data_IF_612042134987
#
_entry.id   IF_612042134987
#
_cell.length_a   1.000
_cell.length_b   1.000
_cell.length_c   1.000
_cell.angle_alpha   90.00
_cell.angle_beta   90.00
_cell.angle_gamma   90.00
#
_symmetry.space_group_name_H-M   'P 1'
#
loop_
_entity.id
_entity.type
_entity.pdbx_description
1 polymer ?
#
# COMPACT_ATOMS: atom_id res chain seq x y z
N UNK A 1 15.15 10.15 -8.04
CA UNK A 1 13.88 9.84 -7.24
C UNK A 1 14.17 9.84 -5.64
N UNK A 2 16.28 9.54 -5.51
CA UNK A 2 16.31 8.80 -4.71
C UNK A 2 15.87 9.63 -3.07
N UNK A 3 16.99 10.74 -3.39
CA UNK A 3 16.60 11.59 -1.89
C UNK A 3 16.16 12.61 -1.95
N UNK A 4 14.90 12.76 -3.41
CA UNK A 4 13.80 13.31 -3.43
C UNK A 4 12.77 13.16 -2.07
N UNK A 5 12.33 13.52 -1.69
CA UNK A 5 11.19 14.58 -0.70
C UNK A 5 9.92 13.08 -0.89
N UNK A 6 10.14 12.03 0.11
CA UNK A 6 9.20 11.21 0.45
C UNK A 6 8.09 12.51 1.51
N UNK A 7 7.21 12.49 0.72
CA UNK A 7 6.03 13.37 1.45
C UNK A 7 5.14 12.72 2.24
N UNK A 8 5.41 12.02 3.26
CA UNK A 8 4.67 11.17 4.11
C UNK A 8 3.39 11.43 4.41
N UNK A 9 2.74 10.97 4.29
CA UNK A 9 1.05 11.19 4.44
C UNK A 9 0.08 10.53 4.95
N UNK A 10 0.56 9.85 5.85
CA UNK A 10 -1.17 9.23 6.40
C UNK A 10 -0.71 8.91 7.55
N UNK A 11 -1.79 8.39 8.09
CA UNK A 11 -1.98 8.21 9.27
C UNK A 11 -1.41 6.70 9.41
N UNK A 12 -1.15 5.78 9.07
CA UNK A 12 -1.04 4.53 8.93
C UNK A 12 -0.29 3.57 7.73
N UNK A 13 0.18 2.71 7.77
CA UNK A 13 1.20 1.92 6.68
C UNK A 13 0.91 2.20 5.66
N UNK A 14 -0.41 1.41 5.84
CA UNK A 14 -1.74 1.16 4.59
C UNK A 14 -1.94 2.52 3.53
N UNK A 15 -1.88 3.50 4.34
CA UNK A 15 -2.37 4.66 3.69
C UNK A 15 -0.80 5.31 3.38
N UNK A 16 0.36 5.22 4.17
CA UNK A 16 1.28 5.81 3.06
C UNK A 16 1.98 5.04 2.11
N UNK A 17 1.64 3.81 1.58
CA UNK A 17 1.98 2.89 0.26
C UNK A 17 0.55 3.63 -0.38
N UNK A 18 -0.53 3.47 0.34
CA UNK A 18 -1.82 3.80 -0.72
C UNK A 18 -1.64 5.14 -1.39
N UNK A 19 -0.93 5.94 -0.72
CA UNK A 19 -0.47 7.43 -1.19
C UNK A 19 0.49 7.19 -2.74
N UNK A 20 1.43 6.64 -2.37
CA UNK A 20 2.48 6.30 -3.17
C UNK A 20 2.20 5.76 -4.30
N UNK A 21 1.22 4.64 -4.39
CA UNK A 21 0.96 4.02 -5.57
C UNK A 21 0.06 5.07 -6.18
N UNK A 22 -0.91 5.48 -5.77
CA UNK A 22 -2.11 6.58 -6.59
C UNK A 22 -0.98 7.96 -7.21
N UNK A 23 0.17 8.09 -7.21
CA UNK A 23 0.68 9.10 -8.32
C UNK A 23 1.11 7.90 -9.16
N UNK A 24 1.48 6.73 -9.13
CA UNK A 24 1.58 6.02 -10.64
C UNK A 24 0.71 5.05 -11.12
N UNK A 25 -0.28 5.98 -11.84
CA UNK A 25 -1.56 5.64 -12.30
C UNK A 25 -1.71 4.62 -13.08
N UNK A 26 -0.02 4.14 -13.74
CA UNK A 26 -0.33 2.79 -14.71
C UNK A 26 -0.04 1.45 -13.51
N UNK A 27 -0.41 1.49 -12.40
CA UNK A 27 -0.33 0.15 -11.94
C UNK A 27 -0.66 0.19 -10.48
N UNK A 28 -1.67 0.76 -10.57
CA UNK A 28 -3.05 0.74 -8.97
C UNK A 28 -2.89 -0.46 -7.96
N UNK A 29 -2.50 -0.75 -7.10
CA UNK A 29 -2.42 -1.55 -6.31
C UNK A 29 -3.88 -1.90 -5.62
N UNK A 30 -4.90 -2.67 -5.59
CA UNK A 30 -5.90 -2.83 -4.57
C UNK A 30 -5.70 -2.76 -3.32
N UNK A 31 -6.73 -2.20 -2.42
CA UNK A 31 -6.55 -2.01 -0.92
C UNK A 31 -6.15 -3.06 -0.57
N UNK A 32 -6.86 -4.30 -0.48
CA UNK A 32 -6.44 -5.74 0.25
C UNK A 32 -4.61 -5.93 -0.04
N UNK A 33 -4.44 -5.71 -1.45
CA UNK A 33 -2.97 -5.67 -1.91
C UNK A 33 -2.21 -4.80 -1.23
N UNK A 34 -2.40 -3.28 -1.01
CA UNK A 34 -1.76 -2.03 -0.52
C UNK A 34 -1.38 -2.39 0.95
N UNK A 35 -2.57 -3.10 2.14
CA UNK A 35 -2.46 -3.53 3.19
C UNK A 35 -1.75 -4.38 3.33
N UNK A 36 -1.43 -5.76 2.78
CA UNK A 36 -0.68 -6.64 2.70
C UNK A 36 0.46 -6.45 2.32
N UNK A 37 0.84 -5.30 1.23
CA UNK A 37 2.45 -5.29 1.34
C UNK A 37 2.68 -4.34 2.37
N UNK A 38 2.09 -3.42 3.02
CA UNK A 38 2.14 -2.32 3.54
C UNK A 38 2.82 -3.24 5.29
N UNK A 39 2.06 -4.34 5.70
CA UNK A 39 2.19 -5.06 6.88
C UNK A 39 3.48 -5.80 6.35
N UNK A 40 4.08 -6.79 4.98
CA UNK A 40 5.00 -7.27 4.89
C UNK A 40 6.38 -6.00 4.83
N UNK A 41 6.42 -4.61 4.30
CA UNK A 41 7.35 -4.10 4.59
C UNK A 41 7.58 -3.51 5.87
N UNK A 42 6.88 -3.42 6.81
CA UNK A 42 6.94 -2.81 8.31
C UNK A 42 7.95 -4.28 8.87
N UNK A 43 7.07 -5.57 9.00
CA UNK A 43 7.31 -6.61 9.81
C UNK A 43 8.33 -7.33 8.90
N UNK A 44 8.73 -7.30 8.16
CA UNK A 44 9.86 -8.84 7.05
C UNK A 44 10.69 -8.53 8.02
N UNK A 45 11.33 -9.94 8.04
CA UNK A 45 10.75 -11.03 7.39
C UNK A 45 9.58 -11.60 7.96
N UNK A 46 8.47 -12.09 7.38
CA UNK A 46 7.31 -12.12 7.87
C UNK A 46 6.66 -13.88 7.34
N UNK A 47 6.03 -14.44 7.51
CA UNK A 47 5.31 -15.99 7.56
C UNK A 47 3.53 -14.99 7.04
N UNK A 48 3.30 -16.13 6.15
CA UNK A 48 2.25 -15.60 5.75
C UNK A 48 1.17 -15.64 6.63
N UNK A 49 0.87 -16.62 7.91
CA UNK A 49 0.25 -16.96 9.11
C UNK A 49 0.41 -15.79 10.15
N UNK A 50 1.06 -15.03 10.48
CA UNK A 50 1.96 -13.78 10.59
C UNK A 50 0.62 -12.46 10.14
N UNK A 51 0.92 -12.37 8.70
CA UNK A 51 0.13 -11.18 7.52
C UNK A 51 -1.43 -11.83 7.80
N UNK A 52 -1.86 -12.86 7.92
CA UNK A 52 -3.19 -13.61 8.24
C UNK A 52 -3.68 -12.93 9.46
N UNK A 53 -2.83 -13.21 10.23
CA UNK A 53 -3.59 -13.09 11.76
C UNK A 53 -3.32 -11.22 11.81
N UNK A 54 -2.81 -10.57 11.25
CA UNK A 54 -2.82 -8.91 11.40
C UNK A 54 -4.00 -8.72 10.84
N UNK A 55 -4.26 -9.16 9.38
CA UNK A 55 -5.25 -8.74 8.49
C UNK A 55 -6.82 -9.24 8.91
N UNK A 56 -6.43 -10.37 9.71
CA UNK A 56 -7.66 -11.44 10.24
C UNK A 56 -8.09 -11.81 8.86
N UNK A 57 -8.08 -12.07 7.92
CA UNK A 57 -8.40 -12.69 6.24
C UNK A 57 -7.26 -13.94 6.02
N UNK A 58 -7.81 -14.54 4.68
CA UNK A 58 -6.82 -15.06 3.99
C UNK A 58 -6.02 -14.33 3.07
N UNK A 59 -4.65 -14.32 3.20
CA UNK A 59 -3.91 -13.61 2.25
C UNK A 59 -3.53 -14.54 0.61
N UNK A 60 -3.81 -15.77 0.63
CA UNK A 60 -2.84 -16.17 -0.09
C UNK A 60 -2.93 -15.58 -1.91
N UNK A 61 -4.04 -15.16 -2.27
CA UNK A 61 -4.26 -15.01 -4.08
C UNK A 61 -3.40 -13.19 -3.47
N UNK A 62 -3.51 -12.37 -2.53
CA UNK A 62 -2.97 -10.92 -2.65
C UNK A 62 -1.39 -11.34 -2.55
N UNK A 63 -1.19 -12.03 -1.30
CA UNK A 63 0.47 -12.97 -1.46
C UNK A 63 0.79 -12.91 -2.69
N UNK A 64 0.33 -14.07 -3.67
CA UNK A 64 0.79 -14.41 -5.11
C UNK A 64 0.57 -13.40 -5.89
N UNK A 65 -0.64 -12.37 -6.09
CA UNK A 65 -0.02 -11.44 -6.83
C UNK A 65 1.19 -10.20 -6.30
N UNK A 66 1.17 -10.44 -5.11
CA UNK A 66 1.94 -9.47 -5.04
C UNK A 66 3.54 -9.88 -5.61
N UNK A 67 3.77 -11.44 -5.31
CA UNK A 67 5.01 -12.22 -5.55
C UNK A 67 5.23 -11.92 -7.08
N UNK A 68 4.46 -12.32 -8.26
CA UNK A 68 3.62 -12.18 -9.41
C UNK A 68 3.99 -10.71 -10.01
N UNK A 69 3.86 -9.43 -8.81
CA UNK A 69 4.35 -8.15 -9.17
C UNK A 69 5.68 -7.88 -8.92
N UNK A 70 6.21 -9.14 -8.30
CA UNK A 70 8.12 -8.78 -7.64
C UNK A 70 8.31 -7.07 -6.61
N UNK A 71 6.99 -7.53 -6.09
CA UNK A 71 7.52 -6.38 -5.24
C UNK A 71 7.17 -6.83 -3.95
N UNK A 72 7.00 -8.16 -3.70
CA UNK A 72 7.73 -8.85 -2.57
C UNK A 72 8.69 -10.14 -2.91
N UNK A 73 9.42 -10.77 -2.03
CA UNK A 73 9.83 -12.42 -2.66
C UNK A 73 10.17 -13.14 -1.06
N UNK A 74 10.65 -14.47 -1.46
CA UNK A 74 10.95 -15.44 -0.34
C UNK A 74 12.27 -14.60 -0.04
N UNK A 75 12.50 -14.52 1.49
CA UNK A 75 13.60 -14.44 2.33
C UNK A 75 14.39 -15.38 3.06
N UNK A 76 13.48 -17.07 2.87
CA UNK A 76 13.59 -17.82 4.05
C UNK A 76 12.64 -19.02 4.74
N UNK A 77 12.79 -19.20 5.10
CA UNK A 77 11.69 -19.82 5.89
C UNK A 77 11.77 -19.99 7.82
N UNK A 78 10.96 -19.63 8.05
CA UNK A 78 11.24 -19.97 9.53
C UNK A 78 11.30 -20.78 10.44
N UNK A 79 12.15 -20.91 11.51
CA UNK A 79 12.47 -22.16 12.05
C UNK A 79 10.81 -22.90 12.94
N UNK A 80 9.74 -22.42 13.08
CA UNK A 80 8.77 -22.73 13.52
C UNK A 80 8.21 -24.02 12.84
N UNK A 81 7.37 -24.49 13.73
CA UNK A 81 6.58 -25.26 13.26
C UNK A 81 5.78 -25.31 11.47
N UNK A 82 6.23 -26.27 10.63
CA UNK A 82 5.69 -26.71 9.16
C UNK A 82 6.80 -25.90 8.23
N UNK A 83 7.65 -24.75 9.46
CA UNK A 83 8.80 -24.33 8.55
C UNK A 83 8.21 -22.88 7.75
N UNK A 84 6.80 -22.15 7.73
CA UNK A 84 6.65 -21.46 7.04
C UNK A 84 7.18 -20.55 6.38
N UNK A 85 7.52 -20.36 4.82
CA UNK A 85 7.83 -19.09 3.75
C UNK A 85 8.01 -17.77 4.60
N UNK A 86 9.43 -17.19 4.96
CA UNK A 86 9.30 -15.84 4.93
C UNK A 86 9.30 -14.81 4.37
N UNK A 87 8.66 -13.68 3.85
CA UNK A 87 8.69 -12.63 2.83
C UNK A 87 9.37 -11.62 3.09
N UNK A 88 9.18 -10.67 2.39
CA UNK A 88 10.12 -9.04 2.76
C UNK A 88 10.03 -8.64 1.33
N UNK A 89 10.38 -7.11 1.27
CA UNK A 89 10.12 -6.61 0.28
C UNK A 89 11.75 -6.95 -0.78
N UNK A 90 11.26 -6.00 -1.99
CA UNK A 90 12.38 -6.16 -3.24
C UNK A 90 12.65 -4.47 -3.31
N UNK A 91 13.95 -4.96 -3.87
CA UNK A 91 14.38 -3.51 -5.26
C UNK A 91 12.86 -2.74 -6.27
N UNK A 92 12.48 -3.66 -6.89
CA UNK A 92 11.38 -3.00 -7.33
C UNK A 92 10.39 -2.16 -6.56
N UNK A 93 9.82 -3.05 -5.33
CA UNK A 93 9.17 -2.40 -4.09
C UNK A 93 9.87 -0.59 -4.11
N UNK A 94 11.15 -0.29 -4.02
CA UNK A 94 11.55 0.61 -3.56
C UNK A 94 11.30 1.30 -4.80
N UNK A 95 11.75 0.95 -6.11
CA UNK A 95 11.71 1.91 -6.75
C UNK A 95 10.42 2.03 -7.31
N UNK A 96 9.22 1.29 -6.94
CA UNK A 96 8.01 1.42 -7.77
C UNK A 96 7.26 2.74 -6.49
N UNK A 97 7.78 3.16 -5.20
CA UNK A 97 7.28 3.89 -4.27
C UNK A 97 7.99 4.57 -4.22
N UNK A 98 9.46 4.82 -5.08
CA UNK A 98 10.28 5.81 -5.19
C UNK A 98 11.38 6.17 -3.98
N UNK A 99 11.52 5.03 -3.04
CA UNK A 99 12.21 4.75 -1.73
C UNK A 99 13.74 4.52 -2.61
N UNK A 100 14.89 4.51 -1.65
CA UNK A 100 16.11 4.26 -1.35
C UNK A 100 16.45 2.87 -1.08
N UNK A 101 16.05 3.06 0.18
CA UNK A 101 16.30 2.05 1.29
C UNK A 101 14.70 1.77 2.09
N UNK A 102 14.74 0.44 2.81
CA UNK A 102 13.56 0.27 3.38
C UNK A 102 13.63 0.96 4.60
N UNK A 103 14.59 1.49 4.91
CA UNK A 103 14.90 2.39 6.58
C UNK A 103 14.23 3.62 6.11
N UNK A 104 13.99 4.27 4.76
CA UNK A 104 13.30 5.56 4.42
C UNK A 104 11.61 5.35 4.82
N UNK A 105 11.22 4.29 4.87
CA UNK A 105 10.22 4.30 5.51
C UNK A 105 10.03 4.71 6.80
N UNK A 106 8.71 5.72 6.85
CA UNK A 106 8.65 6.18 8.54
C UNK A 106 8.17 5.69 9.25
N UNK A 107 8.86 5.99 10.54
CA UNK A 107 8.73 4.96 11.40
C UNK A 107 7.22 4.92 12.02
N UNK A 108 6.38 4.21 13.00
CA UNK A 108 5.08 4.69 13.89
C UNK A 108 5.42 6.29 14.53
N UNK A 109 6.41 6.04 15.32
CA UNK A 109 6.14 7.65 15.54
C UNK A 109 6.02 9.02 14.87
N UNK A 110 6.58 8.72 13.86
CA UNK A 110 6.84 9.76 12.70
C UNK A 110 5.59 9.14 12.33
N UNK A 111 4.84 8.66 11.61
CA UNK A 111 3.64 8.66 10.98
C UNK A 111 2.56 9.22 11.69
N UNK A 112 2.80 9.03 13.22
CA UNK A 112 1.57 9.58 14.64
C UNK A 112 1.80 11.04 14.26
N UNK A 113 3.82 11.59 14.18
CA UNK A 113 3.44 13.06 14.30
C UNK A 113 3.20 13.95 12.71
N UNK A 114 3.35 13.18 11.55
CA UNK A 114 2.62 13.72 10.34
C UNK A 114 1.73 13.60 10.55
N UNK A 115 0.44 12.43 10.91
CA UNK A 115 -0.88 12.49 11.20
C UNK A 115 -1.26 14.03 11.92
N UNK A 116 -0.85 14.55 12.80
CA UNK A 116 -1.26 15.63 12.90
C UNK A 116 -0.68 17.11 12.33
N UNK A 117 -0.04 16.94 11.33
CA UNK A 117 0.48 17.87 10.32
C UNK A 117 -1.17 18.30 9.95
N UNK A 118 -1.15 19.53 9.99
CA UNK A 118 -2.43 20.32 9.40
C UNK A 118 -2.41 20.34 7.72
N UNK A 119 -1.40 20.68 7.12
CA UNK A 119 -0.68 20.41 5.62
C UNK A 119 -1.46 19.16 5.25
N UNK A 120 -1.08 18.07 5.64
CA UNK A 120 -0.97 16.88 5.98
C UNK A 120 -2.06 16.36 5.32
N UNK A 121 -3.17 16.85 6.74
CA UNK A 121 -4.52 16.35 6.43
C UNK A 121 -5.31 17.47 5.23
N UNK A 122 -5.31 18.32 4.85
CA UNK A 122 -5.75 19.33 4.16
C UNK A 122 -5.43 18.19 2.64
N UNK A 123 -4.27 18.26 2.29
CA UNK A 123 -4.20 17.74 1.58
C UNK A 123 -4.49 16.05 0.74
N UNK A 124 -4.86 15.24 2.00
CA UNK A 124 -5.61 14.08 2.40
C UNK A 124 -7.04 14.27 2.13
N UNK A 125 -7.74 15.28 3.05
CA UNK A 125 -9.07 16.31 2.14
C UNK A 125 -9.05 15.70 0.37
N UNK A 126 -8.39 17.12 0.47
CA UNK A 126 -9.02 17.73 -1.69
C UNK A 126 -8.09 15.65 -2.02
N UNK A 127 -7.26 15.04 -1.82
CA UNK A 127 -7.21 13.89 -2.94
C UNK A 127 -8.91 13.08 -2.31
N UNK A 128 -8.90 12.95 -1.35
CA UNK A 128 -10.89 12.67 -1.04
C UNK A 128 -11.84 13.05 -1.84
N UNK A 129 -11.64 14.65 -1.77
CA UNK A 129 -12.54 15.12 -2.63
C UNK A 129 -12.58 14.85 -4.09
N UNK A 130 -11.57 14.99 -4.84
CA UNK A 130 -10.97 14.89 -6.16
C UNK A 130 -11.62 13.34 -6.51
N UNK A 131 -11.74 12.09 -5.99
CA UNK A 131 -11.96 10.51 -6.15
C UNK A 131 -13.44 11.03 -5.93
N UNK A 132 -14.21 11.63 -4.99
CA UNK A 132 -15.52 11.52 -4.63
C UNK A 132 -15.80 11.97 -6.19
N UNK A 133 -15.57 12.82 -6.45
CA UNK A 133 -16.03 13.54 -7.76
C UNK A 133 -15.66 12.88 -8.97
N UNK A 134 -14.83 12.06 -9.01
CA UNK A 134 -14.55 10.85 -10.54
C UNK A 134 -15.38 9.68 -10.02
N UNK A 135 -15.85 9.59 -8.79
CA UNK A 135 -16.46 8.34 -8.45
C UNK A 135 -18.07 8.93 -9.38
N UNK A 136 -18.62 10.18 -8.80
CA UNK A 136 -19.51 10.39 -8.71
C UNK A 136 -19.82 11.11 -10.90
N UNK A 137 -18.88 11.65 -11.14
CA UNK A 137 -19.05 11.55 -12.66
C UNK A 137 -19.14 10.12 -13.53
N UNK A 138 -18.55 9.21 -13.12
CA UNK A 138 -18.81 8.16 -13.69
C UNK A 138 -20.38 7.60 -13.52
N UNK A 139 -20.67 7.47 -12.49
CA UNK A 139 -22.27 7.12 -12.07
C UNK A 139 -23.45 8.02 -12.79
N UNK A 140 -22.85 9.41 -13.20
CA UNK A 140 -23.69 9.97 -13.84
C UNK A 140 -23.74 9.81 -15.50
N UNK A 141 -22.26 9.29 -15.84
CA UNK A 141 -22.82 8.48 -17.38
C UNK A 141 -23.34 7.57 -17.53
N UNK A 142 -23.48 6.57 -16.54
CA UNK A 142 -24.09 5.39 -16.53
C UNK A 142 -25.40 5.45 -17.01
N UNK A 143 -26.29 6.87 -16.34
CA UNK A 143 -27.58 7.27 -16.66
C UNK A 143 -28.20 8.08 -17.30
N UNK A 144 -27.04 8.32 -18.26
CA UNK A 144 -27.81 9.33 -19.45
C UNK A 144 -28.07 8.16 -20.79
N UNK A 145 -27.09 7.09 -20.52
CA UNK A 145 -26.98 5.67 -21.59
C UNK A 145 -28.52 4.92 -21.67
N UNK A 146 -28.96 5.07 -20.59
CA UNK A 146 -30.28 4.67 -20.45
C UNK A 146 -31.42 5.07 -20.96
N UNK A 147 -31.60 6.30 -20.99
CA UNK A 147 -32.81 6.91 -21.47
C UNK A 147 -33.06 7.30 -22.45
N UNK A 148 -32.44 6.82 -23.33
CA UNK A 148 -32.40 6.76 -25.19
C UNK A 148 -32.98 6.17 -25.80
N UNK A 149 -33.49 4.96 -25.21
CA UNK A 149 -33.58 3.54 -25.85
C UNK A 149 -35.26 3.99 -25.25
#
# INVERSE_FOLDING_TARGET
IAEGFIYATDAGYANYIGYLSSESSRRRLSQAAVETLSIIAYKQPITKPEVETIRGVNSDYIINTLLEKNLITIKGRADSMGRPLLYGTTDEFLKYFGLNRITDLPKPREIEEIMKDEDFLEQKRQIMLNQMEEIAENEGGLNEDESEN
#
